data_IF_121944373565
#
_entry.id   IF_121944373565
#
_cell.length_a   1.000
_cell.length_b   1.000
_cell.length_c   1.000
_cell.angle_alpha   90.00
_cell.angle_beta   90.00
_cell.angle_gamma   90.00
#
_symmetry.space_group_name_H-M   'P 1'
#
loop_
_entity.id
_entity.type
_entity.pdbx_description
1 polymer ?
#
# COMPACT_ATOMS: atom_id res chain seq x y z
N UNK A 1 12.28 -3.61 14.55
CA UNK A 1 11.15 -4.16 14.39
C UNK A 1 10.72 -4.79 12.93
N UNK A 2 11.21 -5.79 12.93
CA UNK A 2 11.66 -6.22 11.51
C UNK A 2 10.00 -6.61 10.83
N UNK A 3 9.06 -6.57 11.60
CA UNK A 3 7.81 -6.58 10.75
C UNK A 3 7.00 -5.48 10.53
N UNK A 4 7.60 -4.17 11.41
CA UNK A 4 6.84 -3.04 10.70
C UNK A 4 8.00 -2.54 9.54
N UNK A 5 9.32 -3.01 9.28
CA UNK A 5 9.74 -2.39 8.08
C UNK A 5 9.70 -3.38 7.16
N UNK A 6 9.19 -4.87 7.01
CA UNK A 6 8.29 -5.26 5.61
C UNK A 6 7.37 -4.96 5.20
N UNK A 7 6.18 -4.24 6.78
CA UNK A 7 4.93 -3.64 6.00
C UNK A 7 4.93 -2.44 5.30
N UNK A 8 6.24 -1.50 5.46
CA UNK A 8 6.75 -0.40 5.04
C UNK A 8 7.26 -0.81 3.16
N UNK A 9 7.94 -1.61 3.07
CA UNK A 9 8.69 -2.49 2.05
C UNK A 9 7.66 -2.55 1.22
N UNK A 10 6.70 -3.39 1.75
CA UNK A 10 5.44 -3.89 0.73
C UNK A 10 4.87 -2.49 0.51
N UNK A 11 4.09 -2.07 1.20
CA UNK A 11 4.18 -0.55 0.86
C UNK A 11 4.02 0.16 0.02
N UNK A 12 5.52 0.34 -0.07
CA UNK A 12 5.90 1.28 -1.00
C UNK A 12 5.94 0.45 -2.44
N UNK A 13 6.74 -0.82 -2.32
CA UNK A 13 6.59 -1.80 -3.49
C UNK A 13 5.02 -1.53 -4.49
N UNK A 14 3.50 -1.52 -3.26
CA UNK A 14 2.38 -1.35 -4.10
C UNK A 14 1.98 -0.12 -4.80
N UNK A 15 2.81 1.14 -3.88
CA UNK A 15 2.78 2.66 -4.34
C UNK A 15 3.60 2.50 -5.71
N UNK A 16 4.22 2.35 -5.91
CA UNK A 16 5.13 2.28 -7.07
C UNK A 16 4.50 1.89 -7.90
N UNK A 17 3.87 0.26 -8.04
CA UNK A 17 2.67 0.01 -8.79
C UNK A 17 1.57 0.66 -9.48
N UNK A 18 0.97 1.25 -8.18
CA UNK A 18 -0.09 1.82 -8.43
C UNK A 18 0.17 3.29 -8.87
N UNK A 19 0.96 4.30 -9.13
CA UNK A 19 1.60 5.37 -9.65
C UNK A 19 2.02 4.92 -11.27
N UNK A 20 2.51 3.65 -11.42
CA UNK A 20 2.65 3.25 -13.01
C UNK A 20 1.04 3.63 -13.38
N UNK A 21 -0.08 2.80 -12.78
CA UNK A 21 -1.45 3.08 -13.14
C UNK A 21 -1.89 4.24 -13.02
N UNK A 22 -1.50 5.37 -12.59
CA UNK A 22 -2.01 6.72 -12.46
C UNK A 22 -1.26 7.60 -13.34
N UNK A 23 -0.17 7.75 -13.99
CA UNK A 23 0.42 7.78 -14.97
C UNK A 23 -0.11 7.40 -16.60
N UNK A 24 -0.89 6.79 -16.46
CA UNK A 24 -1.02 5.72 -17.51
C UNK A 24 -2.67 6.45 -17.96
N UNK A 25 -3.23 7.14 -19.29
CA UNK A 25 -4.40 7.64 -19.18
C UNK A 25 -5.12 6.69 -19.50
N UNK A 26 -4.90 5.45 -20.53
CA UNK A 26 -6.07 4.52 -21.10
C UNK A 26 -5.63 3.12 -20.01
N UNK A 27 -6.04 2.94 -19.35
CA UNK A 27 -6.18 1.90 -18.24
C UNK A 27 -7.08 0.24 -19.44
N UNK A 28 -7.26 -0.44 -19.06
CA UNK A 28 -7.82 -1.40 -19.81
C UNK A 28 -8.90 -1.88 -18.32
N UNK A 29 -10.02 -2.36 -18.49
CA UNK A 29 -10.91 -2.78 -17.53
C UNK A 29 -10.10 -3.42 -16.43
N UNK A 30 -9.31 -4.53 -16.76
CA UNK A 30 -8.25 -4.98 -15.77
C UNK A 30 -7.01 -4.51 -14.91
N UNK A 31 -6.66 -3.53 -15.80
CA UNK A 31 -5.79 -2.48 -14.87
C UNK A 31 -6.79 -1.52 -13.91
N UNK A 32 -7.89 -1.07 -14.18
CA UNK A 32 -8.78 -0.33 -13.36
C UNK A 32 -8.94 -1.15 -12.05
N UNK A 33 -8.97 -2.73 -12.04
CA UNK A 33 -9.84 -3.27 -11.34
C UNK A 33 -8.55 -3.76 -10.77
N UNK A 34 -7.40 -4.18 -11.09
CA UNK A 34 -5.47 -4.29 -10.22
C UNK A 34 -5.75 -2.73 -9.64
N UNK A 35 -5.64 -1.56 -10.13
CA UNK A 35 -5.46 -0.49 -9.40
C UNK A 35 -6.41 -0.13 -8.59
N UNK A 36 -7.84 -0.48 -8.45
CA UNK A 36 -8.54 -0.46 -7.04
C UNK A 36 -8.26 -1.41 -5.95
N UNK A 37 -7.75 -2.83 -6.58
CA UNK A 37 -7.30 -3.49 -5.38
C UNK A 37 -5.69 -3.21 -4.90
N UNK A 38 -4.97 -2.40 -5.85
CA UNK A 38 -3.69 -2.37 -5.21
C UNK A 38 -3.89 -0.63 -4.12
N UNK A 39 -4.81 -0.24 -4.26
CA UNK A 39 -5.37 1.46 -3.70
C UNK A 39 -5.94 0.39 -2.24
N UNK A 40 -6.63 -0.25 -2.40
CA UNK A 40 -7.32 -0.31 -0.79
C UNK A 40 -6.06 -1.62 -0.07
N UNK A 41 -5.13 -2.31 -0.89
CA UNK A 41 -4.11 -2.97 -0.24
C UNK A 41 -3.33 -1.93 0.44
N UNK A 42 -3.00 -0.78 -0.27
CA UNK A 42 -2.27 0.12 0.19
C UNK A 42 -3.07 0.77 2.01
N UNK A 43 -4.14 1.28 1.49
CA UNK A 43 -5.22 1.57 2.84
C UNK A 43 -4.92 0.89 3.83
N UNK A 44 -4.85 -0.45 3.48
CA UNK A 44 -5.12 -1.54 4.77
C UNK A 44 -3.62 -1.55 5.23
N UNK A 45 -2.67 -1.72 4.71
CA UNK A 45 -0.88 -1.51 4.62
C UNK A 45 -0.68 -0.40 5.99
N UNK A 46 -1.01 0.72 5.38
CA UNK A 46 -1.19 2.26 5.67
C UNK A 46 -1.96 2.07 7.66
N UNK A 47 -3.35 1.67 7.81
CA UNK A 47 -3.50 1.43 8.87
C UNK A 47 -3.20 0.50 9.74
N UNK A 48 -2.51 -0.40 9.27
CA UNK A 48 -1.93 -1.65 10.02
C UNK A 48 -0.47 -0.82 10.29
N UNK A 49 0.34 -0.27 10.18
CA UNK A 49 1.62 -0.06 10.37
C UNK A 49 1.01 1.38 11.16
N UNK A 50 0.43 2.05 11.21
CA UNK A 50 -0.43 3.32 12.26
C UNK A 50 -0.65 2.41 13.79
N UNK A 51 -1.56 1.42 13.38
CA UNK A 51 -1.74 0.74 14.68
C UNK A 51 -0.84 0.07 15.31
N UNK A 52 0.38 -0.22 14.59
CA UNK A 52 1.55 -0.82 15.46
C UNK A 52 2.45 0.26 15.94
N UNK A 53 2.72 1.33 15.28
CA UNK A 53 3.15 2.15 15.73
C UNK A 53 2.82 2.48 17.15
N UNK A 54 1.31 2.71 17.15
CA UNK A 54 0.66 3.23 18.46
C UNK A 54 1.12 2.06 20.01
N UNK A 55 0.79 0.90 19.11
CA UNK A 55 1.24 -0.21 20.39
C UNK A 55 2.71 0.00 21.15
N UNK A 56 3.98 0.55 19.73
CA UNK A 56 5.38 0.71 19.97
C UNK A 56 5.51 2.24 20.90
N UNK A 57 4.51 3.01 20.81
CA UNK A 57 4.23 4.27 21.46
C UNK A 57 4.30 3.83 23.38
N UNK A 58 3.05 2.91 23.60
CA UNK A 58 2.58 2.70 24.59
C UNK A 58 2.91 2.09 25.44
N UNK A 59 4.09 1.16 24.95
CA UNK A 59 5.22 0.25 25.85
C UNK A 59 6.51 1.06 26.26
#
# INVERSE_FOLDING_TARGET
MEYLKRLREKRDNLMDKYIMFVQRPNLTKQEIEDKKRINREIINLDFEIERIKMKLQTN
#
